data_IF_251023160353
#
_entry.id   IF_251023160353
#
_cell.length_a   1.000
_cell.length_b   1.000
_cell.length_c   1.000
_cell.angle_alpha   90.00
_cell.angle_beta   90.00
_cell.angle_gamma   90.00
#
_symmetry.space_group_name_H-M   'P 1'
#
loop_
_entity.id
_entity.type
_entity.pdbx_description
1 polymer ?
#
# COMPACT_ATOMS: atom_id res chain seq x y z
N UNK A 1 -23.06 11.43 0.26
CA UNK A 1 -22.93 9.52 -0.17
C UNK A 1 -21.64 9.27 -0.97
N UNK A 2 -20.63 8.69 -0.64
CA UNK A 2 -19.40 8.39 -1.58
C UNK A 2 -19.00 7.38 -0.66
N UNK A 3 -19.13 5.97 -0.97
CA UNK A 3 -19.21 5.06 -1.40
C UNK A 3 -17.57 4.46 -0.71
N UNK A 4 -17.78 4.30 1.04
CA UNK A 4 -16.40 4.06 1.57
C UNK A 4 -15.96 2.70 1.38
N UNK A 5 -14.73 2.86 0.73
CA UNK A 5 -14.35 2.04 -0.10
C UNK A 5 -13.76 0.63 0.87
N UNK A 6 -14.02 -0.29 1.74
CA UNK A 6 -13.55 -0.97 2.85
C UNK A 6 -12.24 -1.01 2.50
N UNK A 7 -11.72 -1.24 2.11
CA UNK A 7 -10.10 -1.30 1.76
C UNK A 7 -8.93 -0.54 2.35
N UNK A 8 -9.58 0.70 2.55
CA UNK A 8 -9.09 2.23 3.21
C UNK A 8 -8.90 2.29 4.64
N UNK A 9 -9.39 1.24 5.30
CA UNK A 9 -9.48 1.34 6.99
C UNK A 9 -8.30 0.79 7.35
N UNK A 10 -7.46 -0.28 7.05
CA UNK A 10 -6.04 -0.79 6.79
C UNK A 10 -4.59 0.42 6.71
N UNK A 11 -5.15 0.89 5.34
CA UNK A 11 -4.59 2.25 5.15
C UNK A 11 -3.76 3.23 5.88
N UNK A 12 -5.11 3.65 6.29
CA UNK A 12 -5.48 4.67 7.48
C UNK A 12 -5.26 4.56 8.67
N UNK A 13 -5.71 3.39 8.99
CA UNK A 13 -4.56 2.87 10.29
C UNK A 13 -2.56 2.68 10.83
N UNK A 14 -2.64 2.77 9.43
CA UNK A 14 -0.98 2.50 8.88
C UNK A 14 -0.76 3.88 8.71
N UNK A 15 -1.00 4.91 8.55
CA UNK A 15 -0.88 6.34 8.73
C UNK A 15 -1.06 7.14 9.95
N UNK A 16 -2.02 6.68 10.76
CA UNK A 16 -2.57 7.18 12.01
C UNK A 16 -1.73 6.57 13.15
N UNK A 17 -1.14 5.65 12.98
CA UNK A 17 0.01 4.68 13.81
C UNK A 17 1.41 5.13 13.46
N UNK A 18 1.54 6.14 12.41
CA UNK A 18 3.01 6.71 11.72
C UNK A 18 3.39 5.36 11.38
N UNK A 19 3.07 4.13 10.93
CA UNK A 19 4.07 3.11 10.45
C UNK A 19 3.84 3.32 8.63
N UNK A 20 3.10 4.10 8.05
CA UNK A 20 3.26 4.74 7.02
C UNK A 20 3.14 6.27 6.90
N UNK A 21 3.35 6.95 5.76
CA UNK A 21 3.31 8.21 5.95
C UNK A 21 3.09 8.71 4.35
N UNK A 22 2.13 10.25 4.68
CA UNK A 22 2.02 10.67 3.27
C UNK A 22 3.34 11.09 2.51
N UNK A 23 2.84 10.61 1.30
CA UNK A 23 4.48 11.33 0.27
C UNK A 23 5.89 9.92 0.64
N UNK A 24 5.40 8.97 1.13
CA UNK A 24 6.49 7.81 1.19
C UNK A 24 6.43 7.22 0.14
N UNK A 25 7.75 6.60 -0.33
CA UNK A 25 7.64 5.89 -1.73
C UNK A 25 7.40 4.34 -1.10
N UNK A 26 6.93 3.54 -2.17
CA UNK A 26 6.73 1.99 -1.67
C UNK A 26 7.21 1.28 -3.44
N UNK A 27 7.87 0.55 -3.33
CA UNK A 27 8.10 -0.65 -4.03
C UNK A 27 7.77 -1.83 -4.56
N UNK A 28 7.95 -2.18 -5.63
CA UNK A 28 7.07 -3.48 -6.02
C UNK A 28 7.96 -4.11 -7.19
N UNK A 29 9.03 -4.80 -6.45
CA UNK A 29 9.92 -6.08 -7.48
C UNK A 29 9.11 -6.91 -8.22
N UNK A 30 9.21 -6.57 -9.81
CA UNK A 30 9.32 -8.27 -10.44
C UNK A 30 10.37 -8.77 -11.11
N UNK A 31 11.39 -9.41 -10.09
CA UNK A 31 12.57 -10.18 -10.37
C UNK A 31 12.70 -11.08 -11.82
N UNK A 32 11.19 -11.64 -12.22
CA UNK A 32 10.94 -12.21 -13.37
C UNK A 32 11.10 -11.03 -14.33
N UNK A 33 11.02 -9.92 -14.18
CA UNK A 33 10.84 -9.23 -15.08
C UNK A 33 12.01 -8.20 -15.24
N UNK A 34 12.72 -8.07 -14.33
CA UNK A 34 14.14 -7.40 -14.24
C UNK A 34 13.52 -5.92 -13.69
N UNK A 35 12.23 -6.01 -13.32
CA UNK A 35 12.00 -4.25 -13.15
C UNK A 35 11.31 -3.99 -11.42
N UNK A 36 11.24 -2.87 -11.17
CA UNK A 36 11.31 -2.60 -9.79
C UNK A 36 10.01 -1.37 -9.88
N UNK A 37 8.29 -1.31 -9.90
CA UNK A 37 7.76 0.03 -9.77
C UNK A 37 7.88 0.76 -8.38
N UNK A 38 7.15 1.61 -8.71
CA UNK A 38 7.33 2.68 -7.76
C UNK A 38 6.07 3.33 -7.63
N UNK A 39 5.80 3.09 -6.27
CA UNK A 39 3.98 4.25 -6.34
C UNK A 39 4.90 5.04 -5.07
N UNK A 40 3.46 6.63 -4.70
CA UNK A 40 3.66 7.21 -3.83
C UNK A 40 2.47 6.81 -2.39
N UNK A 41 2.33 6.92 -1.52
CA UNK A 41 1.22 6.71 -0.17
C UNK A 41 0.91 8.27 -0.51
N UNK A 42 -0.42 8.63 -0.70
CA UNK A 42 -1.19 9.43 -0.57
C UNK A 42 -1.50 10.40 0.90
N UNK A 43 -1.69 11.40 1.19
CA UNK A 43 -1.63 11.89 2.34
C UNK A 43 -3.08 10.70 3.60
N UNK A 44 -4.07 10.80 2.23
CA UNK A 44 -5.33 9.87 2.34
C UNK A 44 -5.49 8.20 2.16
N UNK A 45 -4.04 8.01 2.68
CA UNK A 45 -4.11 6.36 1.83
C UNK A 45 -4.07 5.68 0.75
N UNK A 46 -4.62 6.62 -0.74
CA UNK A 46 -4.72 6.10 -1.54
C UNK A 46 -2.97 6.14 -2.11
N UNK A 47 -3.04 5.30 -3.06
CA UNK A 47 -1.71 5.22 -3.85
C UNK A 47 -1.30 5.86 -4.64
N UNK A 48 -0.59 6.93 -5.47
CA UNK A 48 0.35 7.67 -6.46
C UNK A 48 0.67 6.32 -7.56
N UNK A 49 0.46 5.84 -9.38
CA UNK A 49 1.46 5.01 -9.72
C UNK A 49 1.39 5.55 -11.07
N UNK A 50 2.12 5.90 -11.43
CA UNK A 50 2.45 6.01 -13.25
C UNK A 50 1.48 7.71 -13.25
N UNK A 51 1.51 8.34 -12.53
CA UNK A 51 0.57 9.51 -12.54
C UNK A 51 -1.55 9.43 -12.36
N UNK A 52 -1.35 8.17 -12.26
CA UNK A 52 -3.20 7.60 -11.68
C UNK A 52 -2.92 7.35 -10.30
N UNK A 53 -3.94 7.76 -9.44
CA UNK A 53 -4.36 7.36 -8.40
C UNK A 53 -5.05 6.29 -8.04
N UNK A 54 -4.98 5.43 -6.78
CA UNK A 54 -5.62 4.08 -6.53
C UNK A 54 -6.05 3.93 -5.18
N UNK A 55 -7.30 3.67 -5.50
CA UNK A 55 -7.95 3.86 -3.79
C UNK A 55 -7.59 2.75 -2.76
N UNK A 56 -6.67 1.38 -3.57
CA UNK A 56 -5.84 0.65 -2.43
C UNK A 56 -4.85 0.09 -3.50
N UNK A 57 -3.98 -0.48 -2.59
CA UNK A 57 -2.52 -1.18 -2.48
C UNK A 57 -3.11 -1.95 -4.23
N UNK A 58 -3.91 -2.58 -3.96
CA UNK A 58 -4.05 -4.25 -4.91
C UNK A 58 -4.29 -3.47 -6.27
N UNK A 59 -5.10 -2.41 -6.43
CA UNK A 59 -5.55 -1.70 -7.45
C UNK A 59 -4.35 -0.93 -8.34
N UNK A 60 -3.53 -0.36 -7.74
CA UNK A 60 -1.90 0.08 -7.87
C UNK A 60 -1.55 -1.46 -8.41
N UNK A 61 -0.98 -2.80 -7.61
CA UNK A 61 -0.26 -3.36 -7.72
C UNK A 61 -1.35 -4.15 -8.77
N UNK A 62 -2.13 -4.34 -9.13
CA UNK A 62 -2.68 -5.21 -10.75
C UNK A 62 -2.70 -4.27 -11.87
N UNK A 63 -2.29 -2.38 -11.90
CA UNK A 63 -1.61 -1.99 -12.63
C UNK A 63 0.01 -1.97 -13.04
N UNK A 64 0.60 -1.88 -12.13
CA UNK A 64 1.72 -2.22 -12.37
C UNK A 64 2.36 -3.62 -12.86
N UNK A 65 1.91 -4.64 -12.33
CA UNK A 65 2.46 -5.87 -12.49
C UNK A 65 1.56 -6.40 -14.29
N UNK A 66 0.40 -5.81 -14.36
CA UNK A 66 -0.78 -5.95 -15.63
C UNK A 66 -1.41 -7.86 -15.66
N UNK A 67 -1.69 -8.43 -13.92
CA UNK A 67 -2.13 -8.89 -13.90
C UNK A 67 -2.93 -9.73 -12.36
N UNK A 68 -3.91 -10.39 -11.64
CA UNK A 68 -4.20 -9.80 -10.47
C UNK A 68 -2.91 -10.02 -9.81
N UNK A 69 -3.47 -8.83 -8.32
CA UNK A 69 -2.08 -9.38 -7.58
C UNK A 69 -1.86 -8.42 -6.26
N UNK A 70 -1.95 -9.58 -5.05
CA UNK A 70 -2.18 -9.04 -3.68
C UNK A 70 -1.30 -7.82 -3.36
N UNK A 71 -1.94 -6.62 -3.41
CA UNK A 71 -1.25 -5.44 -3.29
C UNK A 71 -0.50 -5.56 -2.34
N UNK A 72 -1.35 -5.58 -0.93
CA UNK A 72 -0.64 -5.76 0.59
C UNK A 72 0.78 -6.63 0.85
N UNK A 73 0.96 -7.64 -0.28
CA UNK A 73 2.11 -8.69 -0.26
C UNK A 73 3.12 -7.64 -1.43
N UNK A 74 2.63 -7.47 -2.39
CA UNK A 74 3.32 -6.97 -3.44
C UNK A 74 4.48 -5.73 -3.28
N UNK A 75 3.54 -4.71 -2.62
CA UNK A 75 4.33 -3.59 -2.55
C UNK A 75 4.82 -3.60 -1.04
N UNK A 76 5.99 -3.01 -0.85
CA UNK A 76 7.31 -2.63 -0.07
C UNK A 76 7.37 -1.82 0.42
N UNK A 77 7.59 -0.84 1.43
CA UNK A 77 8.33 -0.11 1.65
C UNK A 77 10.18 0.50 1.11
N UNK A 78 10.57 1.19 1.11
CA UNK A 78 11.96 1.50 0.76
C UNK A 78 13.00 0.30 1.42
N UNK A 79 13.22 0.53 2.64
CA UNK A 79 13.69 -0.55 3.38
C UNK A 79 13.47 -1.93 3.30
N UNK A 80 12.19 -2.42 2.58
CA UNK A 80 11.99 -3.75 2.11
C UNK A 80 11.02 -4.61 2.89
N UNK A 81 10.18 -3.59 3.59
CA UNK A 81 9.09 -4.88 4.58
C UNK A 81 8.04 -4.44 3.64
N UNK A 82 6.87 -5.60 3.54
CA UNK A 82 5.77 -5.58 3.07
C UNK A 82 4.74 -4.89 3.73
N UNK A 83 3.62 -4.09 3.20
CA UNK A 83 2.57 -3.91 3.73
C UNK A 83 1.71 -4.37 4.32
N UNK A 84 1.54 -5.76 4.37
CA UNK A 84 1.16 -6.57 5.10
C UNK A 84 1.71 -6.86 6.36
N UNK A 85 2.82 -7.08 6.86
CA UNK A 85 3.54 -6.52 7.65
C UNK A 85 3.03 -5.77 9.13
N UNK A 86 3.26 -4.51 7.96
CA UNK A 86 2.65 -3.03 8.65
C UNK A 86 1.50 -3.39 8.97
N UNK A 87 0.68 -4.05 8.70
CA UNK A 87 -1.06 -3.92 8.58
C UNK A 87 -0.83 -5.31 10.16
N UNK A 88 -0.10 -6.18 9.70
CA UNK A 88 -0.46 -7.41 11.22
C UNK A 88 0.13 -6.23 12.24
N UNK A 89 1.27 -5.49 12.27
CA UNK A 89 1.70 -4.94 12.97
C UNK A 89 0.28 -3.42 13.65
N UNK A 90 0.13 -3.11 13.04
CA UNK A 90 -0.51 -1.93 13.08
C UNK A 90 -2.74 -2.83 13.90
N UNK A 91 -2.92 -3.54 13.48
CA UNK A 91 -4.18 -4.94 14.17
C UNK A 91 -3.59 -5.09 15.49
N UNK A 92 -2.59 -5.97 15.91
CA UNK A 92 -2.00 -6.30 16.83
C UNK A 92 -2.25 -5.11 17.91
N UNK A 93 -1.51 -3.94 17.56
CA UNK A 93 -1.74 -2.59 18.56
C UNK A 93 -2.98 -2.19 18.72
N UNK A 94 -4.45 -2.52 17.77
CA UNK A 94 -5.35 -1.58 18.49
C UNK A 94 -6.00 -2.88 19.11
N UNK A 95 -5.64 -3.84 18.81
CA UNK A 95 -6.12 -5.00 19.90
C UNK A 95 -5.82 -4.92 20.95
N UNK A 96 -4.77 -4.27 21.52
CA UNK A 96 -4.38 -3.65 22.84
C UNK A 96 -4.54 -3.18 23.87
N UNK A 97 -5.62 -1.79 23.17
CA UNK A 97 -5.74 -0.87 24.20
C UNK A 97 -7.03 -1.24 24.36
#
# INVERSE_FOLDING_TARGET
MTEKAYYDEDMHLLLELGLLKGGQLLQLPQPRKGVTHQATVEPDGALRFQNRRYPSPSGAAVAATGSSSNGWIAWHTTDGRPLDFLRKTARKSKGKS
#
